data_IF_303353143758
#
_entry.id   IF_303353143758
#
_cell.length_a   1.000
_cell.length_b   1.000
_cell.length_c   1.000
_cell.angle_alpha   90.00
_cell.angle_beta   90.00
_cell.angle_gamma   90.00
#
_symmetry.space_group_name_H-M   'P 1'
#
loop_
_entity.id
_entity.type
_entity.pdbx_description
1 polymer ?
#
# COMPACT_ATOMS: atom_id res chain seq x y z
N UNK A 1 3.35 5.58 17.59
CA UNK A 1 2.52 5.02 16.43
C UNK A 1 3.02 4.85 15.49
N UNK A 2 1.75 4.23 14.82
CA UNK A 2 2.76 3.30 13.26
C UNK A 2 2.47 4.19 12.05
N UNK A 3 3.57 4.65 11.47
CA UNK A 3 3.48 5.23 10.40
C UNK A 3 3.83 4.22 8.83
N UNK A 4 3.43 4.81 7.64
CA UNK A 4 3.47 3.93 6.60
C UNK A 4 4.60 4.29 5.57
N UNK A 5 5.58 3.86 5.15
CA UNK A 5 6.67 3.88 4.55
C UNK A 5 6.63 2.87 3.22
N UNK A 6 7.47 3.62 2.37
CA UNK A 6 7.82 3.02 1.29
C UNK A 6 7.09 3.23 -0.06
N UNK A 7 7.08 2.57 -1.23
CA UNK A 7 6.42 3.16 -2.54
C UNK A 7 4.58 2.80 -2.31
N UNK A 8 3.85 3.88 -2.67
CA UNK A 8 2.43 3.91 -2.34
C UNK A 8 1.87 2.48 -3.35
N UNK A 9 0.75 2.20 -2.50
CA UNK A 9 0.26 0.76 -3.34
C UNK A 9 0.11 1.19 -4.31
N UNK A 10 -1.29 2.21 -4.48
CA UNK A 10 -2.07 2.71 -5.43
C UNK A 10 -1.04 2.76 -6.66
N UNK A 11 0.56 3.08 -6.37
CA UNK A 11 1.27 3.44 -7.90
C UNK A 11 2.02 1.80 -7.90
N UNK A 12 2.47 1.02 -7.22
CA UNK A 12 2.26 0.00 -7.85
C UNK A 12 1.64 -0.88 -8.30
N UNK A 13 -0.13 -0.51 -8.15
CA UNK A 13 -1.16 -1.60 -8.55
C UNK A 13 -1.47 -0.76 -9.76
N UNK A 14 -1.23 0.65 -9.94
CA UNK A 14 -1.06 1.26 -11.70
C UNK A 14 -0.02 0.71 -12.41
N UNK A 15 1.09 0.02 -12.13
CA UNK A 15 2.08 -0.24 -12.86
C UNK A 15 1.71 -2.15 -12.98
N UNK A 16 1.27 -2.72 -12.40
CA UNK A 16 0.45 -3.78 -12.17
C UNK A 16 -0.26 -4.26 -13.52
N UNK A 17 -1.53 -2.96 -13.13
CA UNK A 17 -2.49 -2.89 -14.27
C UNK A 17 -2.05 -2.47 -15.43
N UNK A 18 -1.12 -1.92 -15.67
CA UNK A 18 -0.50 -1.06 -17.31
C UNK A 18 0.12 -2.73 -17.81
N UNK A 19 0.62 -3.16 -16.99
CA UNK A 19 1.51 -4.21 -17.58
C UNK A 19 0.38 -5.64 -17.75
N UNK A 20 -0.48 -5.76 -17.49
CA UNK A 20 -1.76 -6.58 -17.40
C UNK A 20 -2.74 -6.27 -18.53
N UNK A 21 -2.55 -4.67 -18.60
CA UNK A 21 -3.50 -4.35 -20.03
C UNK A 21 -2.66 -4.51 -21.24
N UNK A 22 -1.55 -5.01 -21.38
CA UNK A 22 -0.77 -5.47 -22.82
C UNK A 22 -1.01 -7.05 -22.77
N UNK A 23 -1.62 -7.60 -21.68
CA UNK A 23 -2.14 -9.25 -22.05
C UNK A 23 -2.94 -9.51 -22.49
N UNK A 24 -4.24 -8.77 -21.55
CA UNK A 24 -5.00 -8.90 -21.14
C UNK A 24 -6.54 -7.63 -21.29
N UNK A 25 -6.21 -6.87 -22.35
CA UNK A 25 -6.99 -5.42 -21.91
C UNK A 25 -8.39 -5.55 -21.86
N UNK A 26 -9.12 -6.58 -22.69
CA UNK A 26 -10.59 -6.54 -22.52
C UNK A 26 -11.10 -7.01 -20.68
N UNK A 27 -10.82 -7.58 -20.47
CA UNK A 27 -10.74 -7.80 -18.80
C UNK A 27 -9.81 -7.31 -17.98
N UNK A 28 -8.89 -6.63 -18.09
CA UNK A 28 -8.15 -5.42 -17.44
C UNK A 28 -8.93 -4.07 -17.25
N UNK A 29 -9.42 -3.98 -18.13
CA UNK A 29 -10.20 -2.10 -18.57
C UNK A 29 -11.68 -2.60 -17.17
N UNK A 30 -11.99 -3.76 -17.06
CA UNK A 30 -13.37 -4.01 -16.19
C UNK A 30 -13.09 -3.92 -14.41
N UNK A 31 -11.50 -3.96 -14.54
CA UNK A 31 -11.23 -4.25 -13.02
C UNK A 31 -10.47 -2.94 -12.47
N UNK A 32 -11.09 -2.08 -11.08
CA UNK A 32 -10.77 -1.02 -10.83
C UNK A 32 -9.23 -0.73 -10.35
N UNK A 33 -8.37 -0.23 -10.40
CA UNK A 33 -7.38 -0.17 -9.60
C UNK A 33 -7.34 -0.49 -8.19
N UNK A 34 -8.40 -0.40 -7.31
CA UNK A 34 -8.63 -0.69 -6.05
C UNK A 34 -8.67 -2.43 -6.01
N UNK A 35 -8.71 -2.87 -6.52
CA UNK A 35 -9.18 -4.49 -6.56
C UNK A 35 -7.31 -5.03 -6.33
N UNK A 36 -6.54 -4.10 -7.98
CA UNK A 36 -5.19 -4.87 -7.88
C UNK A 36 -4.79 -4.26 -6.21
N UNK A 37 -4.81 -3.10 -5.80
CA UNK A 37 -4.54 -2.74 -4.26
C UNK A 37 -4.79 -3.91 -3.48
N UNK A 38 -6.06 -3.99 -3.18
CA UNK A 38 -6.67 -5.21 -2.14
C UNK A 38 -5.98 -6.42 -2.37
N UNK A 39 -5.50 -7.11 -3.30
CA UNK A 39 -4.80 -8.24 -3.64
C UNK A 39 -2.86 -7.47 -3.20
N UNK A 40 -2.25 -6.82 -2.98
CA UNK A 40 -1.28 -6.62 -2.57
C UNK A 40 -1.31 -7.03 -1.25
N UNK A 41 -0.10 -7.22 -0.71
CA UNK A 41 1.14 -7.39 0.42
C UNK A 41 0.98 -6.01 0.95
N UNK A 42 0.51 -5.83 2.65
CA UNK A 42 0.48 -5.11 3.14
C UNK A 42 2.02 -4.28 3.00
N UNK A 43 1.79 -2.99 2.75
CA UNK A 43 3.46 -1.98 2.47
C UNK A 43 4.05 -2.23 4.09
N UNK A 44 4.77 -1.22 3.67
CA UNK A 44 5.88 -1.56 4.85
C UNK A 44 5.47 -0.40 5.60
N UNK A 45 5.82 -0.86 7.39
CA UNK A 45 5.75 0.32 7.94
C UNK A 45 6.64 0.14 8.90
N UNK A 46 6.43 1.46 10.11
CA UNK A 46 7.79 1.43 10.97
C UNK A 46 7.03 1.95 12.29
N UNK A 47 7.25 1.49 13.57
CA UNK A 47 6.89 1.95 14.81
C UNK A 47 7.77 3.15 15.07
N UNK A 48 7.06 4.45 15.40
CA UNK A 48 7.66 5.29 16.39
C UNK A 48 7.66 5.62 17.45
N UNK A 49 8.34 5.77 17.88
CA UNK A 49 8.11 6.31 19.45
C UNK A 49 7.32 7.31 19.76
N UNK A 50 6.28 6.96 20.62
CA UNK A 50 4.97 7.95 20.55
C UNK A 50 5.97 8.40 21.93
N UNK A 51 6.20 9.69 22.30
CA UNK A 51 7.01 9.97 23.98
C UNK A 51 5.75 10.10 25.10
N UNK A 52 4.86 9.34 24.89
CA UNK A 52 3.44 9.33 25.80
C UNK A 52 4.11 8.80 27.17
N UNK A 53 4.91 8.00 27.19
CA UNK A 53 5.98 7.46 28.18
C UNK A 53 7.16 7.76 29.16
N UNK A 54 7.39 8.88 29.38
CA UNK A 54 8.42 9.70 30.07
C UNK A 54 8.38 10.32 31.15
N UNK A 55 6.80 10.54 31.49
CA UNK A 55 7.00 11.25 33.00
C UNK A 55 5.75 10.29 33.61
N UNK A 56 5.95 9.23 33.92
CA UNK A 56 6.17 8.23 35.17
C UNK A 56 6.53 7.64 35.69
N UNK A 57 7.92 8.00 36.48
CA UNK A 57 8.42 7.80 37.36
C UNK A 57 8.84 8.65 38.62
N UNK A 58 7.90 8.60 39.87
CA UNK A 58 8.17 8.84 41.01
C UNK A 58 9.80 10.01 41.44
#
# INVERSE_FOLDING_TARGET
IIEPSGTEMVDVAKKIKKEFSKIKENIVKEISVDEFVRVLPAGESHIVESGLGEHASE
#
